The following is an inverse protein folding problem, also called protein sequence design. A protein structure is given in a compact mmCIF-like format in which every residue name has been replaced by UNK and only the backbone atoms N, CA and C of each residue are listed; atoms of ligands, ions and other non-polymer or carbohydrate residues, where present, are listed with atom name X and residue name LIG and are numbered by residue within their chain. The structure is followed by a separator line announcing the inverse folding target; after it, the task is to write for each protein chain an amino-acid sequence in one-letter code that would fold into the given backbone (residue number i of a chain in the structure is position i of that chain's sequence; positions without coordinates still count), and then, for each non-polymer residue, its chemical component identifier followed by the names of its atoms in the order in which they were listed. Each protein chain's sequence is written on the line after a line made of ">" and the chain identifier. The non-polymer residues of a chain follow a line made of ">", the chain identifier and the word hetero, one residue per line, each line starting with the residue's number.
data_IF_549919643097
#
_entry.id   IF_549919643097
#
_cell.length_a   1.000
_cell.length_b   1.000
_cell.length_c   1.000
_cell.angle_alpha   90.00
_cell.angle_beta   90.00
_cell.angle_gamma   90.00
#
_symmetry.space_group_name_H-M   'P 1'
#
loop_
_entity.id
_entity.type
_entity.pdbx_description
1 polymer ?
#
# COMPACT_ATOMS: atom_id res chain seq x y z
N UNK A 1 11.56 -4.26 13.49
CA UNK A 1 10.59 -5.32 13.61
C UNK A 1 11.51 -6.26 14.67
N UNK A 2 11.08 -7.32 15.56
CA UNK A 2 12.17 -8.18 16.12
C UNK A 2 11.61 -9.86 15.25
N UNK A 3 10.15 -9.00 14.67
CA UNK A 3 9.50 -10.22 13.74
C UNK A 3 9.02 -9.76 12.47
N UNK A 4 9.37 -10.17 11.45
CA UNK A 4 9.52 -9.90 10.07
C UNK A 4 7.86 -11.56 9.94
N UNK A 5 6.77 -10.45 8.93
CA UNK A 5 5.76 -11.36 8.80
C UNK A 5 5.35 -11.02 7.41
N UNK A 6 4.47 -11.74 6.50
CA UNK A 6 4.14 -11.89 5.34
C UNK A 6 2.82 -12.76 5.87
N UNK A 7 1.35 -11.52 5.42
CA UNK A 7 0.24 -11.68 5.33
C UNK A 7 -0.50 -11.76 4.32
N UNK A 8 -1.34 -12.85 3.51
CA UNK A 8 -1.56 -12.72 2.56
C UNK A 8 -2.98 -13.07 2.30
N UNK A 9 -3.72 -13.01 1.30
CA UNK A 9 -5.21 -12.95 1.51
C UNK A 9 -5.48 -13.42 -0.19
N UNK A 10 -6.03 -14.41 -0.67
CA UNK A 10 -6.81 -14.74 -1.63
C UNK A 10 -8.03 -14.82 -1.92
N UNK A 11 -9.23 -13.92 -2.36
CA UNK A 11 -10.29 -13.93 -2.23
C UNK A 11 -10.83 -15.03 -3.39
N UNK A 12 -11.49 -16.17 -2.77
CA UNK A 12 -12.31 -16.97 -3.93
C UNK A 12 -11.52 -17.73 -4.44
N UNK A 13 -10.26 -18.28 -4.02
CA UNK A 13 -9.22 -18.56 -4.76
C UNK A 13 -9.36 -19.68 -6.23
N UNK A 14 -10.40 -20.40 -5.80
CA UNK A 14 -11.04 -20.94 -6.57
C UNK A 14 -12.06 -20.54 -7.74
N UNK A 15 -12.40 -19.47 -7.34
CA UNK A 15 -13.68 -18.81 -8.58
C UNK A 15 -12.84 -18.30 -9.66
N UNK A 16 -13.24 -17.97 -10.65
CA UNK A 16 -12.41 -17.04 -11.93
C UNK A 16 -13.64 -16.14 -12.54
N UNK A 17 -15.03 -16.18 -11.75
CA UNK A 17 -16.00 -15.41 -12.55
C UNK A 17 -16.22 -13.79 -12.10
N UNK A 18 -15.46 -13.27 -11.65
CA UNK A 18 -15.00 -12.18 -11.45
C UNK A 18 -13.12 -11.79 -11.74
N UNK A 19 -13.37 -10.79 -12.65
CA UNK A 19 -11.36 -10.20 -12.53
C UNK A 19 -11.17 -10.02 -11.53
N UNK A 20 -9.72 -10.19 -10.66
CA UNK A 20 -9.02 -9.94 -9.68
C UNK A 20 -7.89 -8.41 -9.56
N UNK A 21 -8.05 -8.10 -8.54
CA UNK A 21 -7.43 -6.61 -8.45
C UNK A 21 -6.01 -7.19 -7.07
N UNK A 22 -4.86 -6.52 -7.14
CA UNK A 22 -4.28 -6.49 -6.15
C UNK A 22 -3.86 -5.58 -5.05
N UNK A 23 -3.74 -5.66 -3.75
CA UNK A 23 -3.61 -4.68 -3.13
C UNK A 23 -2.26 -5.32 -2.15
N UNK A 24 -0.81 -4.37 -2.86
CA UNK A 24 -0.02 -4.62 -1.94
C UNK A 24 0.83 -3.72 -1.01
N UNK A 25 1.62 -3.88 0.21
CA UNK A 25 1.75 -2.70 1.31
C UNK A 25 2.11 -3.99 2.66
N UNK A 26 2.06 -2.71 3.53
CA UNK A 26 2.33 -3.53 4.75
C UNK A 26 1.18 -3.52 5.92
N UNK A 27 0.96 -2.93 7.18
CA UNK A 27 -0.31 -2.67 8.17
C UNK A 27 -1.18 -1.77 7.68
N UNK A 28 -1.36 -1.11 7.40
CA UNK A 28 -2.08 -0.49 6.70
C UNK A 28 -2.89 -0.92 5.67
N UNK A 29 -2.38 -1.64 4.40
CA UNK A 29 -3.53 -2.38 3.66
C UNK A 29 -4.17 -3.77 4.29
N UNK A 30 -3.30 -4.41 5.06
CA UNK A 30 -4.22 -4.95 6.11
C UNK A 30 -5.40 -4.59 7.01
N UNK A 31 -5.28 -3.36 7.26
CA UNK A 31 -6.02 -2.57 8.17
C UNK A 31 -6.98 -1.84 7.51
N UNK A 32 -7.30 -1.45 6.17
CA UNK A 32 -8.08 -0.98 4.89
C UNK A 32 -8.16 -2.02 4.26
N UNK A 33 -7.99 -3.33 3.87
CA UNK A 33 -8.68 -4.26 3.09
C UNK A 33 -10.07 -4.73 3.06
N UNK A 34 -10.95 -5.18 3.90
CA UNK A 34 -12.16 -5.36 4.65
C UNK A 34 -12.66 -3.98 3.92
N UNK A 35 -12.57 -3.18 4.04
CA UNK A 35 -13.38 -1.81 3.55
C UNK A 35 -12.95 -1.83 2.17
N UNK A 36 -12.04 -2.21 1.52
CA UNK A 36 -11.56 -2.22 -0.03
C UNK A 36 -12.72 -3.72 -0.83
N UNK A 37 -12.59 -4.64 0.27
CA UNK A 37 -13.48 -5.75 -0.29
C UNK A 37 -15.15 -5.54 -0.25
N UNK A 38 -15.21 -4.91 0.84
CA UNK A 38 -16.76 -4.33 0.76
C UNK A 38 -17.36 -3.26 -0.50
N UNK A 39 -16.41 -2.31 -0.76
CA UNK A 39 -16.75 -1.59 -1.91
C UNK A 39 -16.57 -1.88 -3.26
N UNK A 40 -15.89 -2.88 -3.11
CA UNK A 40 -15.72 -3.75 -4.70
C UNK A 40 -16.27 -5.07 -4.77
N UNK A 41 -17.13 -5.43 -3.83
CA UNK A 41 -18.24 -6.75 -3.74
C UNK A 41 -19.08 -6.88 -5.40
N UNK A 42 -18.77 -8.12 -5.92
CA UNK A 42 -19.69 -8.35 -7.36
C UNK A 42 -18.86 -7.49 -8.35
N UNK A 43 -17.84 -6.83 -8.01
CA UNK A 43 -17.04 -6.30 -9.30
C UNK A 43 -15.61 -7.05 -9.76
N UNK A 44 -14.67 -6.98 -8.41
CA UNK A 44 -13.35 -7.62 -8.41
C UNK A 44 -13.31 -8.85 -7.34
N UNK A 45 -12.40 -9.41 -7.09
CA UNK A 45 -11.82 -10.19 -5.76
C UNK A 45 -10.85 -9.54 -5.50
N UNK A 46 -10.47 -8.91 -4.36
CA UNK A 46 -9.86 -8.46 -3.87
C UNK A 46 -8.27 -9.40 -3.30
N UNK A 47 -7.79 -9.56 -3.80
CA UNK A 47 -6.05 -10.19 -3.16
C UNK A 47 -5.46 -9.23 -2.50
N UNK A 48 -4.86 -9.67 -1.57
CA UNK A 48 -3.37 -8.84 -0.84
C UNK A 48 -2.48 -9.52 -0.43
N UNK A 49 -1.47 -8.73 -0.63
CA UNK A 49 0.02 -9.17 -0.36
C UNK A 49 0.45 -8.12 0.55
N UNK A 50 0.42 -8.57 2.03
CA UNK A 50 1.15 -7.41 2.72
C UNK A 50 2.26 -7.98 3.65
N UNK A 51 3.19 -7.34 4.06
CA UNK A 51 4.53 -7.66 4.70
C UNK A 51 5.03 -6.49 5.57
N UNK A 52 5.89 -6.88 6.84
CA UNK A 52 6.40 -5.93 7.74
C UNK A 52 8.00 -5.50 7.28
N UNK A 53 8.10 -6.67 6.17
CA UNK A 53 9.64 -6.47 5.31
C UNK A 53 10.15 -5.27 4.97
N UNK A 54 11.33 -5.21 4.61
CA UNK A 54 12.14 -3.38 4.40
C UNK A 54 11.53 -3.60 2.23
N UNK A 55 11.78 -2.80 1.80
CA UNK A 55 11.57 -3.48 -0.17
C UNK A 55 12.49 -3.49 -0.44
N UNK A 56 14.14 -3.70 0.38
CA UNK A 56 15.22 -4.43 -0.13
C UNK A 56 15.90 -5.31 0.87
N UNK A 57 14.88 -6.08 1.65
CA UNK A 57 14.45 -7.41 1.73
C UNK A 57 14.74 -8.43 0.95
N UNK A 58 15.69 -9.40 0.43
CA UNK A 58 15.52 -10.27 -0.54
C UNK A 58 14.60 -11.59 -0.57
N UNK A 59 13.80 -11.36 0.72
CA UNK A 59 12.36 -12.22 0.46
C UNK A 59 11.23 -11.42 0.45
N UNK A 60 11.30 -10.53 0.93
CA UNK A 60 10.08 -9.33 -0.16
C UNK A 60 10.13 -9.38 -1.62
N UNK A 61 10.63 -9.47 -2.16
CA UNK A 61 10.61 -9.56 -3.49
C UNK A 61 10.34 -10.55 -3.95
N UNK A 62 11.06 -12.17 -3.69
CA UNK A 62 10.60 -13.09 -4.05
C UNK A 62 9.25 -13.72 -3.54
N UNK A 63 9.15 -13.15 -2.47
CA UNK A 63 7.68 -13.57 -2.18
C UNK A 63 6.56 -12.97 -2.65
N UNK A 64 6.48 -11.44 -3.15
CA UNK A 64 5.51 -10.80 -3.99
C UNK A 64 6.10 -11.55 -5.48
N UNK A 65 6.97 -11.62 -6.05
CA UNK A 65 6.87 -12.26 -7.32
C UNK A 65 6.34 -13.57 -7.34
N UNK A 66 6.34 -14.64 -6.20
CA UNK A 66 5.69 -15.65 -6.84
C UNK A 66 4.56 -15.75 -6.03
N UNK A 67 3.60 -14.80 -5.14
CA UNK A 67 2.40 -14.36 -4.91
C UNK A 67 1.73 -13.49 -5.98
N UNK A 68 2.35 -12.61 -7.01
CA UNK A 68 2.35 -11.44 -7.79
C UNK A 68 1.82 -12.56 -9.65
N UNK A 69 2.54 -13.76 -9.18
CA UNK A 69 2.47 -14.74 -10.63
C UNK A 69 1.48 -15.50 -10.74
N UNK A 70 0.49 -15.82 -9.35
CA UNK A 70 -0.40 -17.06 -9.35
C UNK A 70 -1.40 -16.66 -10.26
N UNK A 71 -2.01 -15.56 -10.31
CA UNK A 71 -3.19 -15.01 -10.93
C UNK A 71 -2.99 -13.75 -12.21
N UNK A 72 -3.81 -13.24 -12.98
CA UNK A 72 -3.67 -12.29 -13.84
C UNK A 72 -4.36 -11.20 -13.38
N UNK A 73 -3.52 -10.26 -12.90
CA UNK A 73 -4.26 -9.03 -11.76
C UNK A 73 -5.14 -8.01 -13.11
N UNK A 74 -6.11 -7.46 -12.93
CA UNK A 74 -6.75 -5.85 -13.70
C UNK A 74 -6.07 -4.53 -13.41
N UNK A 75 -5.45 -4.80 -12.12
CA UNK A 75 -5.10 -3.38 -11.43
C UNK A 75 -4.23 -4.39 -10.16
N UNK A 76 -3.32 -3.44 -10.21
CA UNK A 76 -2.27 -3.46 -8.70
C UNK A 76 -2.34 -2.35 -8.37
N UNK A 77 -2.76 -2.50 -6.92
CA UNK A 77 -2.40 -1.01 -6.16
C UNK A 77 -1.28 -1.58 -5.03
N UNK A 78 -0.28 -0.42 -5.52
CA UNK A 78 1.40 -0.86 -4.53
C UNK A 78 1.25 0.80 -3.27
N UNK A 79 1.31 0.40 -2.33
CA UNK A 79 1.36 0.78 -1.13
C UNK A 79 2.28 0.58 -0.17
N UNK A 80 3.83 0.63 -0.41
CA UNK A 80 4.56 0.42 0.84
C UNK A 80 5.88 1.29 1.32
N UNK A 81 5.76 1.54 2.23
CA UNK A 81 6.73 2.83 2.91
C UNK A 81 7.04 3.23 4.02
N UNK A 82 5.83 2.32 4.54
CA UNK A 82 6.14 2.45 6.59
C UNK A 82 7.48 1.67 7.53
N UNK A 83 7.63 0.95 6.39
CA UNK A 83 9.07 -0.44 7.09
C UNK A 83 10.08 0.03 6.83
N UNK A 84 11.01 -0.11 7.45
CA UNK A 84 12.36 0.10 7.06
C UNK A 84 12.85 1.65 7.44
N UNK A 85 12.24 2.64 8.35
CA UNK A 85 12.37 4.23 8.29
C UNK A 85 13.59 4.67 8.20
N UNK A 86 14.64 3.67 8.80
CA UNK A 86 15.98 4.05 9.02
C UNK A 86 16.97 3.36 8.01
N UNK A 87 16.30 3.13 6.88
CA UNK A 87 17.29 2.74 5.50
C UNK A 87 17.53 4.09 4.63
N UNK A 88 18.09 4.47 4.33
CA UNK A 88 19.13 5.80 3.58
C UNK A 88 17.71 5.50 2.25
N UNK A 89 17.12 7.18 1.79
CA UNK A 89 15.93 7.31 0.98
C UNK A 89 16.78 6.67 -0.14
N UNK A 90 17.56 6.77 -1.05
CA UNK A 90 18.09 5.88 -2.08
C UNK A 90 17.92 4.36 -2.23
N UNK A 91 18.34 4.11 -0.56
CA UNK A 91 17.86 2.14 -1.46
C UNK A 91 16.35 2.27 -1.12
N UNK A 92 15.70 2.74 -0.90
CA UNK A 92 13.80 2.53 -0.52
C UNK A 92 13.98 3.46 -2.26
N UNK A 93 14.51 4.19 -2.56
CA UNK A 93 14.30 4.03 -4.42
C UNK A 93 14.30 3.50 -5.35
N UNK A 94 15.48 3.26 -5.02
CA UNK A 94 16.00 1.72 -6.09
C UNK A 94 15.58 1.06 -5.92
N UNK A 95 14.88 0.32 -4.67
CA UNK A 95 14.44 -1.42 -4.51
C UNK A 95 12.68 -0.91 -4.95
N UNK A 96 12.07 0.06 -4.76
CA UNK A 96 10.63 0.95 -5.05
C UNK A 96 10.81 0.57 -6.63
N UNK A 97 11.71 0.96 -7.50
CA UNK A 97 11.75 1.27 -8.96
C UNK A 97 11.94 -0.03 -9.31
N UNK A 98 12.71 -0.80 -8.62
CA UNK A 98 12.93 -2.73 -9.20
C UNK A 98 11.40 -3.57 -9.05
N UNK A 99 10.84 -2.93 -7.97
CA UNK A 99 9.53 -3.80 -7.72
C UNK A 99 8.52 -3.48 -8.25
N UNK A 100 8.53 -2.04 -8.81
CA UNK A 100 7.67 -1.37 -9.66
C UNK A 100 7.58 -2.03 -10.94
N UNK A 101 8.90 -2.05 -11.16
CA UNK A 101 9.08 -2.44 -12.85
C UNK A 101 8.68 -3.93 -13.08
N UNK A 102 9.23 -4.81 -11.99
CA UNK A 102 8.70 -6.10 -11.77
C UNK A 102 7.58 -6.64 -12.32
N UNK A 103 6.17 -5.29 -11.30
CA UNK A 103 5.13 -5.27 -11.13
C UNK A 103 4.25 -5.05 -12.78
N UNK A 104 5.21 -3.73 -13.52
CA UNK A 104 4.83 -3.36 -14.72
C UNK A 104 4.44 -4.47 -15.59
N UNK A 105 5.33 -5.25 -15.68
CA UNK A 105 6.04 -6.28 -16.62
C UNK A 105 4.98 -7.90 -16.38
N UNK A 106 3.97 -7.39 -15.33
CA UNK A 106 2.98 -8.94 -14.95
C UNK A 106 2.01 -7.87 -15.25
N UNK A 107 1.35 -6.81 -14.75
CA UNK A 107 0.43 -5.65 -15.18
C UNK A 107 0.51 -4.12 -15.21
N UNK A 108 0.65 -3.82 -16.69
CA UNK A 108 0.25 -2.42 -16.96
C UNK A 108 -0.53 -1.62 -15.91
N UNK A 109 -1.40 -1.90 -15.00
CA UNK A 109 -1.60 -1.05 -14.70
C UNK A 109 -2.08 -1.09 -12.97
N UNK A 110 -0.66 -0.21 -12.71
CA UNK A 110 -0.17 0.03 -11.43
C UNK A 110 -0.33 1.06 -10.77
N UNK A 111 -1.03 1.58 -9.68
CA UNK A 111 -1.62 2.58 -9.31
C UNK A 111 -0.41 3.09 -7.73
N UNK A 112 0.29 3.68 -7.90
CA UNK A 112 0.91 4.10 -6.61
C UNK A 112 0.19 4.72 -5.37
N UNK A 113 0.49 4.52 -4.14
CA UNK A 113 -0.16 5.10 -3.00
C UNK A 113 1.05 5.46 -2.14
N UNK A 114 0.61 6.90 -1.59
CA UNK A 114 1.48 7.51 -1.00
C UNK A 114 1.19 7.08 0.52
N UNK A 115 2.18 6.97 1.57
CA UNK A 115 2.36 6.24 2.52
C UNK A 115 1.82 7.50 3.47
N UNK A 116 1.20 7.29 4.16
CA UNK A 116 0.34 7.79 5.20
C UNK A 116 1.08 8.44 6.76
N UNK A 117 0.63 9.58 6.86
CA UNK A 117 1.82 10.31 8.10
C UNK A 117 1.44 9.28 9.51
N UNK A 118 2.86 9.62 9.97
CA UNK A 118 3.16 9.04 11.37
C UNK A 118 3.12 10.27 12.03
N UNK A 119 2.23 9.82 13.82
CA UNK A 119 2.54 10.75 15.10
C UNK A 119 2.61 10.07 16.05
N UNK A 120 2.95 11.15 16.67
CA UNK A 120 3.97 10.54 18.02
C UNK A 120 2.81 9.54 18.96
N UNK A 121 3.66 8.72 18.94
CA UNK A 121 2.62 7.81 20.59
C UNK A 121 1.70 8.76 21.08
N UNK A 122 0.63 8.35 21.42
CA UNK A 122 -0.32 8.74 22.07
C UNK A 122 -0.81 10.41 22.31
N UNK A 123 -0.22 10.96 21.16
CA UNK A 123 -0.82 12.15 20.58
C UNK A 123 -1.05 12.07 18.63
N UNK A 124 -2.32 11.61 18.52
CA UNK A 124 -2.59 11.67 17.03
C UNK A 124 -2.47 12.76 16.16
N UNK A 125 -2.50 14.02 16.43
CA UNK A 125 -3.02 15.17 16.64
C UNK A 125 -1.24 16.13 16.43
N UNK A 126 -0.10 15.22 16.63
CA UNK A 126 1.29 15.86 16.31
C UNK A 126 2.23 14.54 15.97
N UNK A 127 2.38 15.58 14.15
CA UNK A 127 2.97 15.01 13.68
C UNK A 127 4.26 14.36 14.07
N UNK A 128 5.06 13.10 13.56
CA UNK A 128 6.48 12.87 14.38
C UNK A 128 7.27 13.53 13.96
N UNK A 129 8.10 14.28 14.53
CA UNK A 129 9.20 15.53 13.97
C UNK A 129 10.17 14.43 13.66
N UNK A 130 10.39 13.11 13.73
CA UNK A 130 11.43 12.54 13.67
C UNK A 130 11.28 11.70 12.11
N UNK A 131 10.37 10.93 12.15
CA UNK A 131 9.89 9.95 11.04
C UNK A 131 8.84 10.26 10.00
N UNK A 132 8.37 11.09 10.48
CA UNK A 132 7.37 11.95 9.18
C UNK A 132 7.90 12.61 8.15
N UNK A 133 9.06 13.36 8.39
CA UNK A 133 9.95 13.81 7.48
C UNK A 133 10.78 12.96 6.23
N UNK A 134 10.67 11.35 6.95
CA UNK A 134 10.82 10.39 6.09
C UNK A 134 10.48 10.00 4.98
N UNK A 135 8.54 9.73 5.91
CA UNK A 135 7.68 9.47 4.80
C UNK A 135 7.44 10.33 3.72
N UNK A 136 7.66 11.81 4.11
CA UNK A 136 7.54 12.42 3.06
C UNK A 136 8.22 12.79 1.96
N UNK A 137 9.77 12.17 2.57
CA UNK A 137 10.81 12.41 1.48
C UNK A 137 10.54 11.14 0.28
N UNK A 138 9.76 9.57 1.42
CA UNK A 138 9.70 8.61 0.64
C UNK A 138 8.72 9.00 -0.50
N UNK A 139 7.36 9.08 -0.10
CA UNK A 139 6.24 10.24 -0.57
C UNK A 139 6.69 10.88 -2.14
N UNK A 140 7.41 11.63 -1.81
CA UNK A 140 8.06 12.37 -3.18
C UNK A 140 9.06 11.78 -3.94
N UNK A 141 9.67 10.31 -3.24
CA UNK A 141 10.35 9.37 -4.60
C UNK A 141 9.19 9.04 -5.53
N UNK A 142 8.44 8.35 -4.49
CA UNK A 142 7.21 7.55 -5.42
C UNK A 142 6.54 8.43 -6.51
N UNK A 143 6.40 9.59 -6.17
CA UNK A 143 5.59 10.71 -6.76
C UNK A 143 6.39 10.82 -8.03
N UNK A 144 7.65 10.83 -7.64
CA UNK A 144 8.60 10.89 -9.02
C UNK A 144 8.78 9.97 -9.85
N UNK A 145 8.56 8.94 -9.80
CA UNK A 145 8.48 7.64 -10.19
C UNK A 145 6.66 7.65 -11.05
N UNK A 146 5.96 7.70 -9.92
CA UNK A 146 4.60 8.10 -11.00
C UNK A 146 4.92 8.72 -12.17
N UNK A 147 5.54 10.14 -11.90
CA UNK A 147 5.59 11.30 -13.08
C UNK A 147 5.83 10.60 -14.05
N UNK A 148 7.58 9.81 -14.03
CA UNK A 148 8.28 9.22 -14.60
C UNK A 148 7.53 7.80 -15.02
N UNK A 149 6.76 7.25 -14.93
CA UNK A 149 6.22 5.81 -15.29
C UNK A 149 4.81 6.36 -15.76
N UNK A 150 4.55 7.40 -16.23
CA UNK A 150 3.52 7.71 -16.19
C UNK A 150 1.72 7.20 -15.29
N UNK A 151 2.20 7.05 -14.34
CA UNK A 151 1.27 6.03 -13.59
C UNK A 151 0.16 6.94 -12.46
N UNK A 152 -0.91 6.66 -12.42
CA UNK A 152 -1.88 7.00 -10.88
C UNK A 152 -1.47 7.08 -10.25
N UNK A 153 -1.22 8.12 -9.33
CA UNK A 153 -1.18 8.26 -7.92
C UNK A 153 -2.39 8.40 -6.99
N UNK A 154 -2.37 7.29 -5.55
CA UNK A 154 -3.61 7.19 -4.82
C UNK A 154 -3.10 8.20 -3.61
N UNK A 155 -3.32 9.25 -3.40
CA UNK A 155 -2.89 10.13 -2.14
C UNK A 155 -3.63 9.45 -1.00
N UNK A 156 -3.13 8.70 -0.15
CA UNK A 156 -3.55 8.03 1.44
C UNK A 156 -2.97 9.33 2.21
N UNK A 157 -1.73 9.83 2.31
CA UNK A 157 -1.49 11.17 3.41
C UNK A 157 -2.56 11.78 3.33
N UNK A 158 -2.80 12.68 2.27
CA UNK A 158 -3.73 13.79 2.53
C UNK A 158 -5.30 13.55 2.86
N UNK A 159 -5.79 12.08 2.13
CA UNK A 159 -6.67 11.26 2.78
C UNK A 159 -6.89 11.55 4.14
N UNK A 160 -6.20 11.08 5.30
CA UNK A 160 -5.84 11.04 6.17
C UNK A 160 -5.31 11.94 7.26
N UNK A 161 -4.68 13.12 6.31
CA UNK A 161 -4.01 14.11 7.09
C UNK A 161 -4.66 14.90 8.28
N UNK A 162 -4.43 15.75 9.05
CA UNK A 162 -5.55 16.79 10.18
C UNK A 162 -6.28 15.99 10.92
N UNK A 163 -6.97 14.65 10.93
CA UNK A 163 -7.49 14.09 11.07
C UNK A 163 -7.55 12.89 12.22
N UNK A 164 -7.36 13.31 13.51
CA UNK A 164 -6.80 12.81 14.92
C UNK A 164 -7.62 11.31 15.23
N UNK A 165 -8.86 12.34 15.04
CA UNK A 165 -10.08 10.98 15.63
C UNK A 165 -10.09 9.39 14.91
N UNK A 166 -9.55 9.16 13.78
CA UNK A 166 -9.50 8.52 12.79
C UNK A 166 -8.24 7.68 13.25
N UNK A 167 -7.33 8.14 14.16
CA UNK A 167 -6.14 7.27 14.10
C UNK A 167 -5.68 6.57 15.54
N UNK A 168 -5.11 5.14 15.98
CA UNK A 168 -4.79 4.93 16.86
C UNK A 168 -3.71 5.63 17.49
N UNK A 169 -3.79 5.44 18.91
CA UNK A 169 -2.79 5.85 19.62
C UNK A 169 -0.79 5.33 19.46
N UNK A 170 -1.00 4.32 18.89
CA UNK A 170 0.25 3.88 18.49
C UNK A 170 1.05 4.49 17.38
N UNK A 171 0.81 5.79 16.76
CA UNK A 171 1.21 6.19 15.74
C UNK A 171 1.49 6.14 14.34
N UNK A 172 0.85 4.71 13.92
CA UNK A 172 0.82 4.87 12.83
C UNK A 172 -0.60 4.44 12.05
N UNK A 173 -1.33 3.13 12.88
CA UNK A 173 -2.24 2.82 12.98
C UNK A 173 -3.56 3.23 12.88
N UNK A 174 -5.13 3.03 12.22
CA UNK A 174 -5.91 3.83 11.83
C UNK A 174 -7.50 3.21 12.98
N UNK A 175 -8.25 3.58 13.56
CA UNK A 175 -9.54 3.33 13.84
C UNK A 175 -10.06 2.03 12.69
N UNK A 176 -11.46 1.72 13.17
CA UNK A 176 -12.21 1.23 12.05
C UNK A 176 -12.63 2.18 10.86
N UNK A 177 -13.22 3.54 11.57
CA UNK A 177 -13.78 4.55 10.27
C UNK A 177 -12.31 4.86 9.74
N UNK A 178 -11.31 5.32 10.10
CA UNK A 178 -9.90 5.59 9.23
C UNK A 178 -9.86 4.25 8.44
N UNK A 179 -9.69 3.37 8.82
CA UNK A 179 -9.76 2.62 7.62
C UNK A 179 -10.50 2.25 6.47
N UNK A 180 -12.01 2.52 6.75
CA UNK A 180 -12.95 2.65 6.28
C UNK A 180 -12.98 3.58 5.16
N UNK A 181 -12.14 5.25 5.41
CA UNK A 181 -11.73 5.94 4.29
C UNK A 181 -11.34 5.85 3.34
N UNK A 182 -9.33 5.36 4.52
CA UNK A 182 -8.63 4.68 3.49
C UNK A 182 -9.22 3.52 1.99
N UNK A 183 -9.73 2.60 2.47
CA UNK A 183 -10.87 1.52 2.09
C UNK A 183 -11.40 1.99 0.98
N UNK A 184 -12.53 3.21 1.21
CA UNK A 184 -13.60 3.59 -0.04
C UNK A 184 -12.60 4.51 -0.88
N UNK A 185 -11.47 5.33 -0.85
CA UNK A 185 -10.32 5.99 -1.69
C UNK A 185 -9.81 4.95 -2.07
N UNK A 186 -9.12 3.53 -1.89
CA UNK A 186 -8.37 2.81 -2.43
C UNK A 186 -9.23 2.49 -3.51
N UNK A 187 -10.63 1.56 -3.39
CA UNK A 187 -11.66 1.07 -4.38
C UNK A 187 -12.13 2.02 -4.85
N UNK A 188 -11.95 3.18 -5.01
CA UNK A 188 -12.11 4.83 -5.95
C UNK A 188 -10.84 4.37 -7.12
N UNK A 189 -9.83 5.01 -6.65
CA UNK A 189 -8.83 4.69 -7.55
C UNK A 189 -8.71 3.52 -8.31
N UNK A 190 -8.58 2.45 -7.79
CA UNK A 190 -8.80 0.93 -8.49
C UNK A 190 -9.53 1.23 -9.40
N UNK A 191 -11.53 1.37 -8.98
CA UNK A 191 -11.94 1.90 -10.56
C UNK A 191 -11.84 2.17 -11.47
N UNK A 192 -10.94 3.40 -11.17
CA UNK A 192 -10.90 4.71 -12.21
C UNK A 192 -10.04 3.47 -12.95
N UNK A 193 -8.64 3.01 -12.91
CA UNK A 193 -7.67 2.05 -13.10
C UNK A 193 -7.60 0.98 -13.28
N UNK A 194 -8.92 0.19 -13.33
CA UNK A 194 -9.03 -0.38 -13.63
C UNK A 194 -10.35 -0.76 -14.93
N UNK A 195 -10.81 0.62 -15.48
CA UNK A 195 -11.48 0.80 -16.87
C UNK A 195 -10.68 0.82 -17.77
#
# INVERSE_FOLDING_TARGET
>A
EALEWTNTWWEQAESEDLPRVLLIGDSISVGYHTAVQKELDGLYYVDRFSTSKFISDPFFRRELELYASEYTYRCIHFNHGLNGLDFPLEVYRDHYRRTLEMLLARCPRVILALSTPITEVDHPDVLSAELNPVVLARNEAVLRLAEEYRLPVNDLYEAVAGKPSIRKADGYHYTEDGAALQGKQVAQAVRKAAE
#
